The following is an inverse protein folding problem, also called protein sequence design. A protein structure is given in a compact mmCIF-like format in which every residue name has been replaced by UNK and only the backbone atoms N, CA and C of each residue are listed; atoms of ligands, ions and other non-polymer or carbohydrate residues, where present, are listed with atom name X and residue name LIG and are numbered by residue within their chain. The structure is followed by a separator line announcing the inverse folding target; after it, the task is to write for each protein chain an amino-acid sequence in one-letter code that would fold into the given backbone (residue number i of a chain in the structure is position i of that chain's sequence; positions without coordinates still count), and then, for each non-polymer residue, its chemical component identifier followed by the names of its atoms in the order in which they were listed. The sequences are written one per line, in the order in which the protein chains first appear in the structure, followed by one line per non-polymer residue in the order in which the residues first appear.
data_IF_879689805357
#
_entry.id   IF_879689805357
#
_cell.length_a   1.000
_cell.length_b   1.000
_cell.length_c   1.000
_cell.angle_alpha   90.00
_cell.angle_beta   90.00
_cell.angle_gamma   90.00
#
_symmetry.space_group_name_H-M   'P 1'
#
loop_
_entity.id
_entity.type
_entity.pdbx_description
1 polymer ?
#
# COMPACT_ATOMS: atom_id res chain seq x y z
N UNK A 1 13.07 21.12 12.04
CA UNK A 1 12.64 19.78 12.70
C UNK A 1 12.44 18.90 11.45
N UNK A 2 13.26 17.27 11.68
CA UNK A 2 12.67 16.74 10.36
C UNK A 2 11.28 16.22 10.27
N UNK A 3 10.63 15.35 9.03
CA UNK A 3 9.72 15.28 8.61
C UNK A 3 8.72 14.34 9.57
N UNK A 4 9.93 13.07 10.13
CA UNK A 4 9.58 12.14 11.05
C UNK A 4 8.97 12.92 12.61
N UNK A 5 10.02 14.03 12.96
CA UNK A 5 9.97 14.49 13.94
C UNK A 5 8.77 15.08 14.48
N UNK A 6 8.15 16.00 13.49
CA UNK A 6 7.14 16.89 13.32
C UNK A 6 5.50 15.70 12.97
N UNK A 7 6.28 14.61 12.50
CA UNK A 7 4.97 13.69 12.51
C UNK A 7 4.69 13.03 13.90
N UNK A 8 6.26 12.57 14.60
CA UNK A 8 5.16 12.01 15.99
C UNK A 8 5.12 12.83 17.19
N UNK A 9 5.61 14.23 17.23
CA UNK A 9 5.48 15.32 17.72
C UNK A 9 4.14 15.92 17.47
N UNK A 10 3.42 15.68 16.45
CA UNK A 10 1.65 15.87 16.00
C UNK A 10 0.45 14.94 16.88
N UNK A 11 1.54 14.07 16.74
CA UNK A 11 0.84 12.24 17.28
C UNK A 11 0.61 12.25 18.61
N UNK A 12 1.89 12.37 19.18
CA UNK A 12 2.33 11.91 20.10
C UNK A 12 2.73 13.16 21.06
N UNK A 13 2.15 14.47 21.63
CA UNK A 13 2.79 15.48 22.11
C UNK A 13 2.68 15.58 23.39
N UNK A 14 2.38 14.60 24.02
CA UNK A 14 2.55 14.17 25.80
C UNK A 14 3.83 13.43 25.53
N UNK A 15 4.28 12.82 24.76
CA UNK A 15 5.76 11.72 25.00
C UNK A 15 6.74 12.51 24.54
N UNK A 16 7.85 12.28 25.22
CA UNK A 16 9.06 12.35 25.19
C UNK A 16 9.76 12.14 23.74
N UNK A 17 10.33 13.14 22.70
CA UNK A 17 10.89 13.11 21.50
C UNK A 17 12.42 12.32 22.08
N UNK A 18 13.04 13.10 22.84
CA UNK A 18 14.32 12.79 23.24
C UNK A 18 14.81 11.23 23.84
N UNK A 19 13.44 10.32 23.67
CA UNK A 19 13.80 9.12 23.71
C UNK A 19 13.96 8.09 22.93
N UNK A 20 13.89 8.73 21.80
CA UNK A 20 13.51 8.31 20.63
C UNK A 20 14.55 8.44 19.33
N UNK A 21 15.27 7.77 18.61
CA UNK A 21 16.56 7.92 17.86
C UNK A 21 14.89 8.04 16.35
N UNK A 22 14.70 8.91 15.92
CA UNK A 22 13.70 8.74 14.67
C UNK A 22 14.59 8.17 13.23
N UNK A 23 14.29 7.99 12.51
CA UNK A 23 15.11 8.01 11.07
C UNK A 23 14.20 7.37 10.17
N UNK A 24 14.69 7.98 8.80
CA UNK A 24 13.61 7.46 7.27
C UNK A 24 14.88 7.24 6.41
N UNK A 25 14.96 5.99 5.83
CA UNK A 25 15.22 5.40 5.11
C UNK A 25 14.87 5.53 3.65
N UNK A 26 15.12 5.82 2.44
CA UNK A 26 14.62 5.61 1.55
C UNK A 26 14.78 4.51 0.96
N UNK A 27 14.65 3.16 0.32
CA UNK A 27 15.55 2.03 -0.60
C UNK A 27 14.30 1.75 -1.72
N UNK A 28 15.15 1.17 -2.75
CA UNK A 28 14.68 0.70 -4.31
C UNK A 28 14.13 -0.88 -4.41
N UNK A 29 14.67 -1.47 -2.83
CA UNK A 29 14.48 -2.36 -2.78
C UNK A 29 13.03 -3.06 -2.82
N UNK A 30 11.93 -1.97 -2.34
CA UNK A 30 10.71 -1.92 -2.13
C UNK A 30 9.88 -2.25 -3.34
N UNK A 31 8.62 -2.41 -3.61
CA UNK A 31 7.48 -2.35 -4.57
C UNK A 31 7.14 -0.85 -3.94
N UNK A 32 6.65 0.39 -5.33
CA UNK A 32 6.30 1.45 -5.16
C UNK A 32 5.05 1.52 -3.72
N UNK A 33 5.60 2.51 -3.37
CA UNK A 33 4.52 3.03 -2.12
C UNK A 33 4.72 1.64 -0.99
N UNK A 34 5.15 0.83 -1.29
CA UNK A 34 5.71 -0.07 0.59
C UNK A 34 6.79 0.82 1.11
N UNK A 35 6.15 0.93 2.55
CA UNK A 35 7.31 1.38 3.41
C UNK A 35 6.82 -0.27 4.36
N UNK A 36 7.61 -0.04 5.71
CA UNK A 36 7.79 -0.49 7.24
C UNK A 36 8.07 0.57 8.03
N UNK A 37 8.31 0.21 9.63
CA UNK A 37 8.93 0.54 10.58
C UNK A 37 9.52 0.07 11.20
N UNK A 38 10.43 -0.36 11.37
CA UNK A 38 11.71 -1.09 12.54
C UNK A 38 11.67 -0.51 13.79
N UNK A 39 11.15 -1.42 14.76
CA UNK A 39 11.09 -0.52 15.95
C UNK A 39 12.06 -1.46 17.31
N UNK A 40 13.08 -0.68 17.82
CA UNK A 40 13.60 -0.77 18.96
C UNK A 40 12.95 -0.09 20.07
N UNK A 41 13.72 -0.69 21.36
CA UNK A 41 13.35 0.16 22.46
C UNK A 41 13.27 1.61 22.47
N UNK A 42 14.58 1.88 22.05
CA UNK A 42 14.37 3.55 21.57
C UNK A 42 14.86 4.18 19.57
N UNK A 43 14.43 3.39 19.50
CA UNK A 43 14.50 3.65 18.06
C UNK A 43 13.46 2.91 16.94
N UNK A 44 12.98 4.20 16.46
CA UNK A 44 12.11 3.85 15.05
C UNK A 44 12.72 4.21 13.66
N UNK A 45 12.78 3.01 12.89
CA UNK A 45 13.44 3.38 11.85
C UNK A 45 12.48 3.48 10.80
N UNK A 46 12.32 3.88 9.81
CA UNK A 46 10.93 4.26 8.56
C UNK A 46 11.48 3.97 7.37
N UNK A 47 11.27 2.55 6.82
CA UNK A 47 11.88 2.41 5.60
C UNK A 47 10.74 2.35 4.56
N UNK A 48 11.38 3.30 3.44
CA UNK A 48 10.45 3.72 2.30
C UNK A 48 10.87 3.51 1.12
N UNK A 49 9.77 3.20 0.27
CA UNK A 49 9.86 3.39 -1.15
C UNK A 49 10.57 4.13 -1.56
N UNK A 50 11.12 4.40 -2.81
CA UNK A 50 11.74 5.67 -3.26
C UNK A 50 10.90 6.70 -3.89
N UNK A 51 9.85 6.03 -4.13
CA UNK A 51 8.39 6.99 -4.64
C UNK A 51 7.71 7.45 -3.45
N UNK A 52 8.09 7.31 -2.81
CA UNK A 52 7.77 7.98 -1.43
C UNK A 52 8.44 10.16 -1.39
N UNK A 53 9.43 9.80 -1.76
CA UNK A 53 10.65 11.08 -2.37
C UNK A 53 9.29 12.57 -2.77
N UNK A 54 8.64 11.78 -4.05
CA UNK A 54 8.06 12.91 -4.75
C UNK A 54 6.40 12.77 -4.23
N UNK A 55 5.88 12.87 -3.11
CA UNK A 55 4.67 12.57 -2.19
C UNK A 55 4.65 13.35 -1.52
N UNK A 56 4.20 14.70 -1.79
CA UNK A 56 3.79 15.67 -0.69
C UNK A 56 4.02 15.56 1.00
N UNK A 57 4.45 16.68 2.09
CA UNK A 57 5.16 15.68 3.20
C UNK A 57 3.54 15.54 3.99
N UNK A 58 2.48 16.08 4.30
CA UNK A 58 1.35 15.62 4.77
C UNK A 58 1.01 14.08 4.56
N UNK A 59 1.08 13.84 3.25
CA UNK A 59 1.02 12.55 3.03
C UNK A 59 1.90 11.49 3.92
N UNK A 60 3.16 12.05 3.32
CA UNK A 60 4.24 11.37 4.03
C UNK A 60 3.95 10.98 5.85
N UNK A 61 3.84 11.79 6.30
CA UNK A 61 3.66 12.24 7.81
C UNK A 61 2.27 11.49 8.14
N UNK A 62 1.50 11.16 7.20
CA UNK A 62 0.05 10.43 7.68
C UNK A 62 0.51 8.92 7.63
N UNK A 63 1.52 8.93 6.92
CA UNK A 63 1.89 7.52 6.90
C UNK A 63 2.81 7.02 7.65
N UNK A 64 3.85 7.65 8.13
CA UNK A 64 4.59 7.54 9.27
C UNK A 64 3.17 7.16 10.59
N UNK A 65 2.75 8.34 10.58
CA UNK A 65 1.74 7.95 11.80
C UNK A 65 0.84 7.42 11.61
N UNK A 66 0.40 6.52 10.43
CA UNK A 66 -0.42 5.76 10.76
C UNK A 66 0.71 3.93 11.29
N UNK A 67 2.12 3.94 10.98
CA UNK A 67 2.88 3.50 11.30
C UNK A 67 2.74 3.27 12.34
N UNK A 68 3.60 4.26 13.52
CA UNK A 68 3.65 4.36 14.46
C UNK A 68 2.18 3.83 15.41
N UNK A 69 1.12 4.46 15.09
CA UNK A 69 -0.01 3.76 15.29
C UNK A 69 -0.14 2.28 15.77
N UNK A 70 0.44 2.03 14.78
CA UNK A 70 0.53 -0.10 14.80
C UNK A 70 1.52 -0.35 15.60
N UNK A 71 2.11 0.14 15.99
CA UNK A 71 3.24 0.06 16.63
C UNK A 71 3.09 0.01 18.61
N UNK A 72 2.57 1.25 18.72
CA UNK A 72 2.01 1.62 19.87
C UNK A 72 0.71 1.19 20.23
N UNK A 73 -0.32 0.64 19.29
CA UNK A 73 -1.15 0.17 19.65
C UNK A 73 -2.41 1.28 19.80
N UNK A 74 -1.84 2.28 19.25
CA UNK A 74 -3.49 3.17 19.69
C UNK A 74 -4.16 3.46 18.47
N UNK A 75 -5.16 4.02 18.62
CA UNK A 75 -5.76 4.45 17.49
C UNK A 75 -6.07 6.25 17.68
N UNK A 76 -5.75 6.76 17.42
CA UNK A 76 -5.57 8.41 16.39
C UNK A 76 -6.19 8.69 15.25
N UNK A 77 -6.99 9.62 14.90
CA UNK A 77 -7.66 10.21 13.55
C UNK A 77 -6.49 11.53 13.69
N UNK A 78 -6.05 11.52 12.10
CA UNK A 78 -5.16 13.03 11.94
C UNK A 78 -5.89 13.50 10.39
N UNK A 79 -5.03 14.44 10.12
CA UNK A 79 -5.74 15.29 8.85
C UNK A 79 -4.66 14.91 7.79
N UNK A 80 -3.70 14.28 8.47
CA UNK A 80 -2.58 13.39 7.37
C UNK A 80 -2.61 12.39 7.19
N UNK A 81 -3.39 11.33 8.56
CA UNK A 81 -3.55 10.16 8.22
C UNK A 81 -4.89 9.61 6.70
N UNK A 82 -6.01 11.35 7.36
CA UNK A 82 -6.93 10.62 6.21
C UNK A 82 -6.36 11.37 4.77
N UNK A 83 -5.43 12.24 4.69
CA UNK A 83 -5.00 12.51 3.09
C UNK A 83 -3.94 11.32 3.11
N UNK A 84 -3.33 10.62 3.69
CA UNK A 84 -2.48 9.95 3.09
C UNK A 84 -3.91 8.16 2.81
N UNK A 85 -5.00 8.22 3.24
CA UNK A 85 -5.72 7.26 3.29
C UNK A 85 -6.40 7.33 2.12
N UNK A 86 -6.81 8.78 1.44
CA UNK A 86 -7.52 9.34 -0.24
C UNK A 86 -6.45 9.01 -0.66
N UNK A 87 -4.89 9.45 -0.46
CA UNK A 87 -4.25 9.18 -1.90
C UNK A 87 -4.12 7.82 -1.87
N UNK A 88 -3.58 6.40 -1.35
CA UNK A 88 -3.74 5.31 -1.20
C UNK A 88 -5.12 4.63 -2.11
N UNK A 89 -6.48 4.93 -1.94
CA UNK A 89 -7.40 4.78 -2.32
C UNK A 89 -7.47 5.09 -3.74
N UNK A 90 -6.63 6.13 -3.90
CA UNK A 90 -6.94 7.13 -5.65
C UNK A 90 -5.53 6.74 -6.23
N UNK A 91 -4.65 6.24 -5.60
CA UNK A 91 -3.57 5.51 -5.94
C UNK A 91 -3.67 5.11 -7.95
N UNK A 92 -4.12 4.01 -7.77
CA UNK A 92 -4.87 2.94 -9.00
C UNK A 92 -5.16 4.05 -10.19
N UNK A 93 -5.75 5.17 -9.99
CA UNK A 93 -5.95 6.25 -11.26
C UNK A 93 -4.63 6.67 -11.68
N UNK A 94 -3.61 6.73 -11.44
CA UNK A 94 -2.71 6.98 -11.44
C UNK A 94 -1.54 6.45 -11.88
N UNK A 95 -1.97 5.00 -12.13
CA UNK A 95 -1.43 3.88 -11.86
C UNK A 95 -1.42 3.46 -13.94
N UNK A 96 -0.33 3.77 -14.72
CA UNK A 96 -0.16 2.89 -15.98
C UNK A 96 -0.76 1.50 -15.77
N UNK A 97 -1.90 1.46 -16.58
CA UNK A 97 -2.55 -0.14 -17.22
C UNK A 97 -1.80 -0.46 -18.39
N UNK A 98 -0.46 -1.19 -17.87
CA UNK A 98 0.38 -1.95 -19.05
C UNK A 98 0.55 -3.22 -19.11
N UNK A 99 0.03 -4.13 -17.76
CA UNK A 99 -0.21 -5.36 -18.33
C UNK A 99 -1.27 -5.64 -18.46
N UNK A 100 -1.91 -6.38 -19.19
CA UNK A 100 -2.85 -7.31 -19.64
C UNK A 100 -3.35 -8.49 -20.10
N UNK A 101 -3.12 -9.48 -19.63
CA UNK A 101 -2.95 -11.22 -20.16
C UNK A 101 -4.55 -11.14 -20.33
N UNK A 102 -4.50 -11.42 -21.45
CA UNK A 102 -6.43 -11.71 -22.06
C UNK A 102 -7.23 -12.56 -21.27
N UNK A 103 -6.83 -14.05 -21.10
CA UNK A 103 -7.41 -14.48 -20.43
C UNK A 103 -7.82 -14.09 -19.29
N UNK A 104 -7.16 -13.81 -18.44
CA UNK A 104 -7.60 -13.06 -17.02
C UNK A 104 -8.49 -11.64 -17.36
N UNK A 105 -8.65 -11.28 -18.13
CA UNK A 105 -9.14 -9.85 -18.74
C UNK A 105 -10.80 -10.12 -19.27
N UNK A 106 -10.68 -11.34 -19.82
CA UNK A 106 -11.69 -12.07 -19.92
C UNK A 106 -12.83 -12.21 -18.89
N UNK A 107 -12.41 -13.32 -17.90
CA UNK A 107 -12.76 -13.83 -16.49
C UNK A 107 -12.85 -12.47 -15.49
N UNK A 108 -11.77 -10.99 -15.49
CA UNK A 108 -12.27 -9.89 -14.80
C UNK A 108 -13.47 -9.45 -15.49
N UNK A 109 -13.47 -9.53 -16.88
CA UNK A 109 -14.67 -8.90 -17.09
C UNK A 109 -16.35 -9.45 -17.08
N UNK A 110 -16.27 -11.01 -16.86
CA UNK A 110 -17.42 -11.54 -16.81
C UNK A 110 -17.68 -11.45 -15.17
N UNK A 111 -16.77 -11.59 -14.21
CA UNK A 111 -17.03 -11.46 -12.46
C UNK A 111 -17.32 -9.74 -12.59
N UNK A 112 -16.91 -9.07 -13.21
CA UNK A 112 -17.18 -7.34 -12.92
C UNK A 112 -18.62 -7.27 -13.77
N UNK A 113 -19.15 -7.71 -14.92
CA UNK A 113 -20.02 -7.62 -15.07
C UNK A 113 -20.99 -8.31 -14.31
N UNK A 114 -21.20 -9.56 -13.66
CA UNK A 114 -22.12 -9.92 -13.08
C UNK A 114 -22.28 -9.89 -11.68
N UNK A 115 -21.22 -8.94 -10.85
CA UNK A 115 -21.07 -9.01 -9.25
C UNK A 115 -21.06 -7.34 -9.06
N UNK A 116 -20.44 -6.80 -9.96
CA UNK A 116 -20.22 -5.03 -10.06
C UNK A 116 -20.66 -4.12 -10.79
N UNK A 117 -21.53 -4.77 -11.76
CA UNK A 117 -22.00 -4.36 -13.00
C UNK A 117 -21.35 -3.23 -13.90
N UNK A 118 -20.18 -3.75 -14.59
CA UNK A 118 -19.19 -3.03 -14.94
C UNK A 118 -18.37 -1.77 -14.52
N UNK A 119 -18.87 -1.45 -13.13
CA UNK A 119 -18.37 -0.05 -12.90
C UNK A 119 -16.76 -0.44 -12.20
N UNK A 120 -16.68 -1.66 -11.68
CA UNK A 120 -14.84 -1.40 -11.29
C UNK A 120 -13.74 -1.26 -12.49
N UNK A 121 -13.25 -0.31 -12.62
CA UNK A 121 -12.11 -0.12 -13.61
C UNK A 121 -11.07 -1.29 -13.10
N UNK A 122 -10.74 -2.09 -14.45
CA UNK A 122 -9.65 -2.84 -14.40
C UNK A 122 -8.38 -2.54 -14.64
N UNK A 123 -7.56 -3.22 -13.35
CA UNK A 123 -6.43 -2.72 -12.77
C UNK A 123 -5.45 -3.64 -13.76
N UNK A 124 -3.78 -3.82 -13.64
CA UNK A 124 -3.34 -4.59 -14.34
C UNK A 124 -3.30 -6.22 -13.66
N UNK A 125 -3.56 -7.36 -15.19
CA UNK A 125 -3.29 -8.33 -14.69
C UNK A 125 -1.78 -9.25 -14.91
N UNK A 126 -1.95 -9.96 -14.04
CA UNK A 126 -1.00 -11.19 -14.31
C UNK A 126 -1.05 -12.06 -13.68
N UNK A 127 -0.41 -13.33 -14.26
CA UNK A 127 0.17 -14.64 -13.20
C UNK A 127 1.21 -14.54 -12.72
N UNK A 128 1.10 -15.53 -11.96
CA UNK A 128 2.28 -15.74 -10.76
C UNK A 128 2.61 -17.23 -11.20
N UNK A 129 3.61 -17.75 -10.19
CA UNK A 129 3.82 -19.68 -10.19
C UNK A 129 3.64 -19.97 -8.83
N UNK A 130 3.29 -19.38 -7.65
CA UNK A 130 2.90 -19.58 -6.21
C UNK A 130 1.75 -20.25 -6.28
N UNK A 131 1.76 -22.00 -5.36
CA UNK A 131 0.86 -22.65 -5.17
C UNK A 131 0.23 -22.59 -4.31
N UNK A 132 0.80 -21.47 -3.08
CA UNK A 132 0.27 -21.27 -2.14
C UNK A 132 -0.88 -20.15 -1.86
N UNK A 133 -0.48 -18.70 -2.54
CA UNK A 133 -0.72 -17.61 -2.80
C UNK A 133 -2.28 -17.92 -4.04
N UNK A 134 -3.27 -17.92 -4.44
CA UNK A 134 -4.04 -18.78 -5.29
C UNK A 134 -4.29 -16.70 -6.15
N UNK A 135 -4.35 -15.65 -5.55
CA UNK A 135 -4.60 -14.93 -5.71
C UNK A 135 -3.57 -13.38 -5.13
N UNK A 136 -3.50 -12.19 -5.48
CA UNK A 136 -3.74 -11.17 -4.69
C UNK A 136 -3.72 -9.57 -5.54
N UNK A 137 -3.86 -8.65 -4.74
CA UNK A 137 -3.77 -7.31 -5.30
C UNK A 137 -3.15 -6.54 -4.82
N UNK A 138 -2.05 -5.90 -5.79
CA UNK A 138 -1.00 -4.92 -4.60
C UNK A 138 -1.30 -3.48 -5.27
N UNK A 139 -1.82 -1.87 -4.29
CA UNK A 139 -2.17 -1.29 -4.32
C UNK A 139 -1.07 -0.54 -4.86
N UNK A 140 0.08 -0.12 -4.98
CA UNK A 140 1.05 0.17 -5.09
C UNK A 140 1.11 0.27 -6.75
N UNK A 141 0.99 -0.95 -7.18
CA UNK A 141 0.92 -1.03 -8.90
C UNK A 141 -0.29 -1.07 -9.53
N UNK A 142 -1.07 -1.66 -9.22
CA UNK A 142 -2.88 -1.52 -9.24
C UNK A 142 -2.88 -2.91 -9.82
N UNK A 143 -2.71 -4.02 -9.11
CA UNK A 143 -2.02 -5.33 -10.33
C UNK A 143 -2.74 -5.98 -9.50
N UNK A 144 -4.05 -6.85 -10.00
CA UNK A 144 -4.23 -8.39 -9.39
C UNK A 144 -3.42 -9.40 -9.84
N UNK A 145 -3.04 -10.47 -9.37
CA UNK A 145 -2.03 -11.34 -9.89
C UNK A 145 -2.90 -12.29 -9.14
N UNK A 146 -2.71 -13.65 -10.56
CA UNK A 146 -3.34 -15.21 -9.96
C UNK A 146 -2.82 -15.75 -9.98
N UNK A 147 -2.60 -16.97 -9.31
CA UNK A 147 -1.92 -18.69 -9.51
C UNK A 147 -1.86 -18.85 -10.93
N UNK A 148 -1.12 -19.41 -11.53
CA UNK A 148 -1.29 -20.59 -13.20
C UNK A 148 -2.03 -21.63 -12.78
N UNK A 149 -2.43 -22.34 -11.41
CA UNK A 149 -2.71 -23.48 -11.06
C UNK A 149 -4.48 -23.11 -10.99
N UNK A 150 -4.59 -21.56 -10.91
CA UNK A 150 -5.83 -21.44 -11.70
C UNK A 150 -6.33 -21.52 -12.97
N UNK A 151 -5.61 -21.65 -13.89
CA UNK A 151 -5.93 -20.98 -15.06
C UNK A 151 -6.26 -22.30 -16.02
N UNK A 152 -6.40 -23.41 -14.99
CA UNK A 152 -7.07 -24.76 -15.49
C UNK A 152 -8.86 -25.18 -15.78
N UNK A 153 -8.80 -23.92 -15.19
CA UNK A 153 -10.74 -24.30 -14.48
C UNK A 153 -11.21 -22.64 -14.76
N UNK A 154 -11.81 -22.39 -15.96
CA UNK A 154 -12.65 -20.89 -15.74
C UNK A 154 -13.84 -20.59 -14.45
N UNK A 155 -13.98 -21.79 -14.16
CA UNK A 155 -14.66 -21.53 -12.67
C UNK A 155 -14.31 -21.37 -11.85
N UNK A 156 -13.12 -21.97 -11.40
CA UNK A 156 -12.11 -21.15 -9.89
C UNK A 156 -12.00 -20.31 -10.59
N UNK A 157 -11.26 -20.07 -12.07
CA UNK A 157 -10.74 -18.18 -11.67
C UNK A 157 -11.55 -17.43 -11.51
N UNK A 158 -13.07 -17.32 -11.48
CA UNK A 158 -14.08 -16.50 -11.55
C UNK A 158 -14.99 -16.67 -10.30
N UNK A 159 -13.93 -17.56 -9.42
CA UNK A 159 -14.75 -17.58 -8.13
C UNK A 159 -13.94 -16.66 -7.13
#
# INVERSE_FOLDING_TARGET
MKLVEQAFNELFPEKDLENYNLKIKYTDKFKPYNANVRYTKNSLQFNLSKKWRNISKEIQMGLMQGLMLRIFKEKKATTNIDLYNSFMKNLHISIPKINNDPFLGESFNRVNEKYFFGLVERPNLTWHDSIRRLGSYEYGTDTISMSKVLGADKNLLDY
#
